data_IF_268294695806
#
_entry.id   IF_268294695806
#
_cell.length_a   1.000
_cell.length_b   1.000
_cell.length_c   1.000
_cell.angle_alpha   90.00
_cell.angle_beta   90.00
_cell.angle_gamma   90.00
#
_symmetry.space_group_name_H-M   'P 1'
#
loop_
_entity.id
_entity.type
_entity.pdbx_description
1 polymer ?
#
# COMPACT_ATOMS: atom_id res chain seq x y z
N UNK A 1 -29.87 -56.83 -36.87
CA UNK A 1 -31.13 -55.15 -37.11
C UNK A 1 -31.16 -54.37 -36.47
N UNK A 2 -30.37 -53.16 -36.36
CA UNK A 2 -30.40 -51.94 -35.41
C UNK A 2 -29.43 -51.25 -35.89
N UNK A 3 -29.94 -50.47 -37.07
CA UNK A 3 -29.07 -48.92 -37.79
C UNK A 3 -29.17 -47.63 -37.00
N UNK A 4 -27.96 -47.61 -35.84
CA UNK A 4 -27.78 -46.22 -35.28
C UNK A 4 -27.11 -45.14 -36.09
N UNK A 5 -28.43 -44.55 -37.30
CA UNK A 5 -28.22 -43.68 -37.76
C UNK A 5 -27.57 -42.59 -36.90
N UNK A 6 -26.14 -42.47 -36.53
CA UNK A 6 -25.35 -40.76 -35.98
C UNK A 6 -26.05 -39.95 -37.06
N UNK A 7 -26.78 -39.09 -36.89
CA UNK A 7 -26.96 -37.84 -36.95
C UNK A 7 -25.93 -36.91 -37.10
N UNK A 8 -25.34 -36.44 -38.30
CA UNK A 8 -24.12 -35.89 -37.80
C UNK A 8 -24.67 -34.26 -37.62
N UNK A 9 -24.10 -33.20 -36.71
CA UNK A 9 -24.57 -32.32 -36.03
C UNK A 9 -24.95 -31.18 -37.14
N UNK A 10 -25.97 -30.23 -37.42
CA UNK A 10 -26.21 -29.20 -38.62
C UNK A 10 -24.33 -28.39 -38.28
N UNK A 11 -24.72 -27.11 -39.51
CA UNK A 11 -23.36 -26.31 -39.44
C UNK A 11 -23.93 -25.14 -38.28
N UNK A 12 -25.61 -25.38 -37.93
CA UNK A 12 -26.24 -24.23 -36.98
C UNK A 12 -25.74 -24.93 -35.43
N UNK A 13 -25.65 -26.04 -35.04
CA UNK A 13 -25.24 -26.67 -34.01
C UNK A 13 -23.79 -26.62 -33.93
N UNK A 14 -22.76 -26.43 -34.69
CA UNK A 14 -21.66 -26.75 -34.10
C UNK A 14 -21.11 -25.03 -33.83
N UNK A 15 -21.83 -24.23 -34.79
CA UNK A 15 -21.87 -22.85 -34.35
C UNK A 15 -21.79 -22.59 -32.99
N UNK A 16 -23.26 -22.57 -32.25
CA UNK A 16 -23.56 -22.59 -31.23
C UNK A 16 -22.86 -23.10 -30.35
N UNK A 17 -22.54 -24.46 -30.53
CA UNK A 17 -21.33 -24.64 -29.18
C UNK A 17 -20.56 -24.26 -29.36
N UNK A 18 -19.76 -23.94 -30.32
CA UNK A 18 -18.62 -22.92 -30.29
C UNK A 18 -18.56 -21.70 -29.66
N UNK A 19 -20.02 -20.92 -30.03
CA UNK A 19 -19.96 -19.47 -29.22
C UNK A 19 -20.17 -20.02 -27.90
N UNK A 20 -21.15 -20.96 -27.48
CA UNK A 20 -21.27 -21.03 -26.02
C UNK A 20 -19.97 -22.04 -25.36
N UNK A 21 -19.03 -22.67 -26.39
CA UNK A 21 -17.44 -22.70 -25.83
C UNK A 21 -16.90 -21.17 -25.01
N UNK A 22 -17.05 -20.04 -26.22
CA UNK A 22 -16.48 -18.63 -26.30
C UNK A 22 -16.81 -18.08 -24.93
N UNK A 23 -18.49 -18.15 -25.10
CA UNK A 23 -18.60 -17.41 -23.83
C UNK A 23 -18.42 -17.95 -21.76
N UNK A 24 -18.15 -19.55 -22.33
CA UNK A 24 -18.33 -19.85 -20.71
C UNK A 24 -16.63 -19.78 -20.44
N UNK A 25 -15.80 -20.11 -21.53
CA UNK A 25 -14.63 -19.74 -21.51
C UNK A 25 -14.27 -18.44 -21.39
N UNK A 26 -14.38 -17.14 -21.84
CA UNK A 26 -14.60 -15.97 -21.28
C UNK A 26 -15.42 -14.94 -19.65
N UNK A 27 -16.49 -15.80 -19.25
CA UNK A 27 -16.37 -15.93 -17.96
C UNK A 27 -16.05 -16.97 -16.76
N UNK A 28 -15.20 -18.12 -17.09
CA UNK A 28 -14.53 -18.72 -16.83
C UNK A 28 -13.13 -17.68 -16.11
N UNK A 29 -12.84 -17.40 -17.39
CA UNK A 29 -10.97 -16.38 -16.71
C UNK A 29 -11.57 -15.20 -16.44
N UNK A 30 -12.82 -14.50 -16.20
CA UNK A 30 -13.55 -13.36 -15.96
C UNK A 30 -13.47 -13.47 -14.27
N UNK A 31 -13.83 -14.69 -13.60
CA UNK A 31 -14.19 -15.56 -12.52
C UNK A 31 -12.61 -15.76 -12.20
N UNK A 32 -12.01 -16.35 -12.57
CA UNK A 32 -10.25 -16.40 -12.11
C UNK A 32 -9.94 -15.40 -12.30
N UNK A 33 -10.12 -14.00 -12.63
CA UNK A 33 -9.19 -13.15 -12.60
C UNK A 33 -10.09 -12.19 -11.15
N UNK A 34 -11.15 -12.00 -11.10
CA UNK A 34 -11.70 -11.67 -10.09
C UNK A 34 -11.48 -12.38 -9.05
N UNK A 35 -11.25 -14.07 -8.85
CA UNK A 35 -10.42 -14.82 -7.42
C UNK A 35 -9.51 -14.64 -7.31
N UNK A 36 -8.32 -14.01 -8.11
CA UNK A 36 -6.83 -13.63 -7.85
C UNK A 36 -7.16 -12.19 -7.50
N UNK A 37 -7.56 -11.26 -7.97
CA UNK A 37 -8.05 -9.83 -7.52
C UNK A 37 -8.51 -9.72 -5.72
N UNK A 38 -9.35 -10.38 -5.57
CA UNK A 38 -9.17 -10.46 -4.19
C UNK A 38 -8.51 -11.06 -3.27
N UNK A 39 -7.76 -12.29 -3.85
CA UNK A 39 -6.74 -12.53 -3.06
C UNK A 39 -5.71 -11.64 -2.71
N UNK A 40 -5.28 -11.23 -3.90
CA UNK A 40 -4.63 -9.51 -3.52
C UNK A 40 -4.82 -8.84 -3.16
N UNK A 41 -6.35 -8.33 -2.72
CA UNK A 41 -6.84 -7.49 -2.23
C UNK A 41 -6.42 -7.74 -0.39
N UNK A 42 -7.25 -9.28 -0.24
CA UNK A 42 -7.29 -9.84 0.97
C UNK A 42 -5.75 -9.40 1.68
N UNK A 43 -4.89 -9.78 0.90
CA UNK A 43 -3.21 -9.94 1.50
C UNK A 43 -2.77 -8.18 1.86
N UNK A 44 -3.50 -6.92 0.85
CA UNK A 44 -3.15 -5.61 0.93
C UNK A 44 -3.91 -5.06 2.38
N UNK A 45 -5.23 -5.55 2.47
CA UNK A 45 -6.13 -5.81 3.38
C UNK A 45 -5.60 -6.21 4.85
N UNK A 46 -5.11 -7.19 4.85
CA UNK A 46 -4.52 -7.74 6.35
C UNK A 46 -3.16 -7.35 6.68
N UNK A 47 -2.35 -6.88 5.62
CA UNK A 47 -1.12 -5.95 6.06
C UNK A 47 -1.65 -4.61 6.68
N UNK A 48 -2.43 -4.16 5.99
CA UNK A 48 -2.74 -2.32 6.78
C UNK A 48 -3.00 -2.96 7.96
N UNK A 49 -4.44 -3.74 7.98
CA UNK A 49 -4.87 -4.16 9.15
C UNK A 49 -4.22 -4.11 10.42
N UNK A 50 -3.06 -5.52 10.12
CA UNK A 50 -1.99 -5.62 11.12
C UNK A 50 -1.26 -4.42 11.37
N UNK A 51 -0.36 -3.51 10.32
CA UNK A 51 0.40 -2.09 10.36
C UNK A 51 -0.45 -0.85 11.38
N UNK A 52 -1.93 -0.97 11.05
CA UNK A 52 -3.17 -0.19 12.09
C UNK A 52 -2.86 -0.99 13.16
N UNK A 53 -3.40 -2.15 13.82
CA UNK A 53 -3.11 -2.47 14.77
C UNK A 53 -2.20 -2.33 15.68
N UNK A 54 -0.80 -2.97 15.34
CA UNK A 54 0.14 -2.64 16.03
C UNK A 54 0.89 -1.12 16.18
N UNK A 55 0.51 -0.06 15.33
CA UNK A 55 0.92 1.37 15.12
C UNK A 55 -0.41 1.78 16.69
N UNK A 56 -1.77 1.19 16.31
CA UNK A 56 -2.79 1.88 17.50
C UNK A 56 -2.04 1.15 18.94
N UNK A 57 -2.06 -0.34 18.78
CA UNK A 57 -1.52 -0.68 20.16
C UNK A 57 -0.32 -0.19 21.05
N UNK A 58 0.86 0.29 20.07
CA UNK A 58 2.01 1.04 19.97
C UNK A 58 1.55 2.84 20.65
N UNK A 59 0.77 3.26 20.10
CA UNK A 59 0.37 4.11 20.70
C UNK A 59 -0.62 4.34 22.31
N UNK A 60 -1.04 3.65 22.02
CA UNK A 60 -1.70 3.25 23.44
C UNK A 60 -0.58 3.10 24.53
N UNK A 61 0.58 1.98 24.01
CA UNK A 61 1.29 2.04 25.06
C UNK A 61 2.07 3.11 25.36
N UNK A 62 2.69 4.14 24.29
CA UNK A 62 3.39 5.43 24.76
C UNK A 62 2.23 6.36 25.48
N UNK A 63 1.23 6.03 25.10
CA UNK A 63 0.17 7.27 26.02
C UNK A 63 0.20 6.97 27.65
N UNK A 64 0.16 5.37 27.46
CA UNK A 64 0.11 4.51 29.28
C UNK A 64 1.62 4.59 30.05
N UNK A 65 2.50 4.85 29.26
CA UNK A 65 4.12 4.42 29.92
C UNK A 65 4.69 6.05 30.12
N UNK A 66 4.11 6.54 29.29
CA UNK A 66 4.83 7.84 28.72
C UNK A 66 6.05 7.53 28.05
N UNK A 67 6.87 6.53 27.62
CA UNK A 67 7.95 5.86 27.10
C UNK A 67 7.55 5.65 25.85
N UNK A 68 8.58 6.61 25.00
CA UNK A 68 8.48 6.04 23.66
C UNK A 68 10.11 5.42 23.52
N UNK A 69 9.84 4.80 22.11
CA UNK A 69 11.49 4.16 22.02
C UNK A 69 12.37 4.86 21.29
N UNK A 70 13.39 5.49 22.34
CA UNK A 70 14.36 6.10 21.92
C UNK A 70 15.61 6.01 20.10
N UNK A 71 15.42 6.86 19.75
CA UNK A 71 15.83 7.22 18.77
C UNK A 71 17.41 6.39 18.56
N UNK A 72 18.38 5.21 17.98
CA UNK A 72 19.59 4.62 17.87
C UNK A 72 20.12 5.92 17.84
N UNK A 73 20.02 6.54 16.19
CA UNK A 73 20.88 7.37 15.70
C UNK A 73 21.11 8.63 16.63
N UNK A 74 20.34 9.11 17.13
CA UNK A 74 20.27 10.11 18.22
C UNK A 74 20.85 9.68 19.17
N UNK A 75 20.55 9.13 20.03
CA UNK A 75 21.79 8.31 20.86
C UNK A 75 22.65 7.98 20.54
N UNK A 76 23.17 8.02 19.43
CA UNK A 76 24.78 7.76 19.40
C UNK A 76 25.31 8.95 18.58
N UNK A 77 25.05 9.70 18.16
CA UNK A 77 25.65 10.97 17.08
C UNK A 77 24.80 12.56 17.91
N UNK A 78 23.77 11.95 18.52
CA UNK A 78 23.16 13.45 18.68
C UNK A 78 22.59 14.96 18.16
N UNK A 79 22.28 13.42 17.08
CA UNK A 79 21.97 14.31 15.60
C UNK A 79 20.41 13.66 15.22
N UNK A 80 19.47 14.70 15.01
CA UNK A 80 18.24 14.03 14.33
C UNK A 80 18.45 13.54 13.13
N UNK A 81 17.70 12.35 12.98
CA UNK A 81 17.57 11.80 11.64
C UNK A 81 16.50 12.24 11.13
N UNK A 82 16.16 11.86 9.64
CA UNK A 82 14.66 12.57 8.89
C UNK A 82 13.42 11.66 9.64
N UNK A 83 13.73 10.48 10.25
CA UNK A 83 12.34 9.99 11.21
C UNK A 83 12.85 10.18 12.84
N UNK A 84 13.43 10.98 12.86
CA UNK A 84 13.23 11.71 14.35
C UNK A 84 12.19 12.52 14.50
N UNK A 85 11.45 11.91 15.69
CA UNK A 85 10.18 12.72 16.09
C UNK A 85 8.63 12.11 15.38
N UNK A 86 8.47 10.88 14.39
CA UNK A 86 7.42 10.47 13.70
C UNK A 86 6.83 10.02 14.84
N UNK A 87 7.21 9.68 16.13
CA UNK A 87 6.53 8.80 17.02
C UNK A 87 5.49 9.79 17.73
N UNK A 88 5.98 11.40 18.54
CA UNK A 88 5.43 12.72 19.00
C UNK A 88 4.92 13.05 17.68
N UNK A 89 4.80 13.14 16.55
CA UNK A 89 3.63 13.42 15.45
C UNK A 89 2.50 12.53 15.37
N UNK A 90 2.97 11.32 15.64
CA UNK A 90 1.62 10.60 15.34
C UNK A 90 0.33 10.64 16.54
N UNK A 91 1.30 10.81 18.22
CA UNK A 91 0.65 10.99 19.34
C UNK A 91 0.26 12.37 19.28
N UNK A 92 0.61 13.62 18.75
CA UNK A 92 -0.14 14.63 18.74
C UNK A 92 -1.18 14.74 17.52
N UNK A 93 -0.95 13.92 16.47
CA UNK A 93 -2.45 13.68 15.70
C UNK A 93 -3.34 13.02 15.92
N UNK A 94 -3.24 11.88 17.09
CA UNK A 94 -3.96 11.22 17.55
C UNK A 94 -5.02 12.40 19.09
N UNK A 95 -4.46 13.17 19.15
CA UNK A 95 -4.70 14.13 19.93
C UNK A 95 -5.84 14.98 19.04
N UNK A 96 -5.56 15.24 17.87
CA UNK A 96 -5.94 16.73 17.00
C UNK A 96 -5.19 17.88 17.12
N UNK A 97 -3.94 17.74 17.72
CA UNK A 97 -2.85 19.02 17.77
C UNK A 97 -1.92 19.05 16.52
N UNK A 98 -2.65 19.76 15.44
CA UNK A 98 -1.47 20.07 14.23
C UNK A 98 -0.17 20.81 14.18
N UNK A 99 -0.73 21.19 15.63
CA UNK A 99 0.64 22.69 15.42
C UNK A 99 1.79 22.00 16.18
N UNK A 100 1.36 20.77 17.24
CA UNK A 100 2.62 20.06 17.74
C UNK A 100 3.12 18.47 16.60
N UNK A 101 1.89 18.05 15.84
CA UNK A 101 2.31 17.07 15.40
C UNK A 101 3.18 17.90 13.88
N UNK A 102 3.17 19.59 13.36
CA UNK A 102 3.87 19.74 12.05
C UNK A 102 5.19 20.07 12.75
N UNK A 103 5.57 20.35 14.68
CA UNK A 103 6.57 21.32 14.88
C UNK A 103 7.53 19.40 15.15
N UNK A 104 6.60 18.42 15.67
CA UNK A 104 7.48 17.23 15.46
C UNK A 104 8.04 16.72 14.88
N UNK A 105 7.37 16.71 13.33
CA UNK A 105 8.21 16.25 12.18
C UNK A 105 7.71 17.05 10.84
N UNK A 106 8.54 18.22 10.66
CA UNK A 106 7.66 18.88 9.44
C UNK A 106 7.69 18.42 8.16
N UNK A 107 8.82 17.36 8.04
CA UNK A 107 9.14 16.58 6.47
C UNK A 107 7.63 15.92 6.43
N UNK A 108 7.42 14.68 7.45
CA UNK A 108 7.04 13.41 7.23
C UNK A 108 5.12 14.07 7.64
N UNK A 109 5.36 15.11 8.33
CA UNK A 109 3.49 15.81 8.32
C UNK A 109 3.48 16.45 6.69
N UNK A 110 4.52 17.31 5.85
CA UNK A 110 4.01 17.41 4.03
C UNK A 110 4.05 16.37 3.65
N UNK A 111 5.47 15.50 3.67
CA UNK A 111 5.07 14.53 2.85
C UNK A 111 4.51 13.35 2.87
N UNK A 112 3.73 12.93 4.16
CA UNK A 112 3.38 11.68 4.61
C UNK A 112 2.25 11.49 3.62
N UNK A 113 0.95 12.77 3.64
CA UNK A 113 -0.24 12.43 2.56
C UNK A 113 0.19 11.80 1.16
N UNK A 114 1.10 12.52 0.51
CA UNK A 114 1.50 12.38 -0.11
C UNK A 114 1.90 10.97 -0.88
N UNK A 115 3.20 10.64 -0.09
CA UNK A 115 3.80 9.20 0.37
C UNK A 115 2.73 7.81 0.74
N UNK A 116 1.40 8.26 1.25
CA UNK A 116 0.27 7.59 1.73
C UNK A 116 -0.26 7.30 0.48
N UNK A 117 -0.38 8.27 -0.35
CA UNK A 117 -1.42 8.31 -1.28
C UNK A 117 -0.65 7.84 -2.74
N UNK A 118 0.34 7.73 -2.84
CA UNK A 118 1.56 6.98 -3.73
C UNK A 118 1.35 5.47 -3.64
N UNK A 119 1.31 5.03 -2.66
CA UNK A 119 1.65 3.97 -1.78
C UNK A 119 0.11 3.13 -2.23
N UNK A 120 -0.84 3.77 -1.64
CA UNK A 120 -2.23 3.08 -1.79
C UNK A 120 -2.61 3.25 -3.20
N UNK A 121 -2.15 4.11 -3.91
CA UNK A 121 -2.07 4.13 -5.58
C UNK A 121 -1.29 2.72 -6.47
N UNK A 122 -0.49 2.53 -5.65
CA UNK A 122 0.44 1.58 -6.35
C UNK A 122 -0.10 0.07 -6.16
N UNK A 123 -0.86 -0.27 -4.87
CA UNK A 123 -1.23 -1.13 -4.27
C UNK A 123 -2.50 -1.70 -5.12
N UNK A 124 -3.07 -0.25 -4.99
CA UNK A 124 -4.86 -0.55 -6.12
C UNK A 124 -3.94 -1.31 -7.64
N UNK A 125 -3.29 -0.80 -8.20
CA UNK A 125 -2.61 -0.79 -9.74
C UNK A 125 -2.02 -2.32 -9.32
N UNK A 126 -1.54 -3.23 -8.65
CA UNK A 126 -1.30 -4.10 -8.06
C UNK A 126 -2.18 -5.28 -8.20
N UNK A 127 -3.28 -4.80 -7.66
CA UNK A 127 -4.50 -5.22 -7.16
C UNK A 127 -5.61 -5.16 -8.69
N UNK A 128 -4.97 -4.41 -9.70
CA UNK A 128 -5.78 -4.85 -10.44
C UNK A 128 -5.54 -5.45 -11.23
N UNK A 129 -3.93 -5.26 -11.76
CA UNK A 129 -3.47 -5.50 -12.82
C UNK A 129 -2.28 -6.73 -12.66
N UNK A 130 -2.24 -6.92 -11.40
CA UNK A 130 -0.94 -7.93 -10.73
C UNK A 130 0.66 -7.57 -10.87
N UNK A 131 0.63 -6.25 -11.57
CA UNK A 131 1.93 -5.68 -11.33
C UNK A 131 2.48 -4.94 -10.91
N UNK A 132 3.63 -4.87 -10.01
CA UNK A 132 3.96 -3.89 -8.78
C UNK A 132 5.14 -3.02 -10.28
N UNK A 133 4.58 -1.37 -10.05
CA UNK A 133 5.10 -0.51 -10.82
C UNK A 133 6.39 -0.18 -9.74
N UNK A 134 7.27 -0.40 -10.47
CA UNK A 134 8.96 0.26 -9.52
C UNK A 134 8.66 2.36 -9.52
N UNK A 135 9.05 2.92 -8.05
CA UNK A 135 8.82 4.12 -8.10
C UNK A 135 9.88 4.88 -9.25
N UNK A 136 9.39 5.84 -10.14
CA UNK A 136 10.28 6.20 -11.14
C UNK A 136 11.83 6.84 -10.53
N UNK A 137 12.99 6.59 -11.12
CA UNK A 137 14.43 6.97 -10.14
C UNK A 137 14.32 8.55 -9.86
N UNK A 138 14.45 9.22 -10.65
CA UNK A 138 13.84 10.88 -10.51
C UNK A 138 12.99 11.10 -9.12
N UNK A 139 12.04 10.25 -8.69
CA UNK A 139 11.17 10.70 -7.64
C UNK A 139 11.80 10.15 -6.33
N UNK A 140 12.78 9.20 -6.39
CA UNK A 140 13.55 8.28 -5.22
C UNK A 140 14.39 9.26 -4.91
N UNK A 141 15.41 10.12 -5.94
CA UNK A 141 16.65 11.29 -5.96
C UNK A 141 16.18 12.13 -5.25
N UNK A 142 14.39 12.53 -5.52
CA UNK A 142 14.13 13.69 -5.01
C UNK A 142 13.60 13.46 -3.58
N UNK A 143 12.76 12.80 -3.28
CA UNK A 143 13.23 12.19 -1.66
C UNK A 143 14.17 12.14 -0.77
N UNK A 144 15.22 11.52 -1.54
CA UNK A 144 16.84 11.57 -0.77
C UNK A 144 17.13 13.08 -0.83
N UNK A 145 17.00 13.58 -1.89
CA UNK A 145 17.79 15.38 -1.49
C UNK A 145 16.84 15.80 -0.46
N UNK A 146 15.43 16.14 -0.50
CA UNK A 146 14.57 16.77 0.23
C UNK A 146 14.73 16.19 1.19
N UNK A 147 14.98 14.86 2.31
CA UNK A 147 14.91 14.39 3.24
C UNK A 147 16.03 14.60 3.81
N UNK A 148 17.56 14.62 3.00
CA UNK A 148 18.78 15.03 3.44
C UNK A 148 18.83 16.60 3.79
N UNK A 149 18.64 17.60 2.51
CA UNK A 149 18.33 19.21 2.81
C UNK A 149 17.63 18.97 4.70
N UNK A 150 16.22 18.37 4.53
CA UNK A 150 15.78 18.91 6.02
C UNK A 150 16.70 18.31 7.17
N UNK A 151 17.30 17.17 7.16
CA UNK A 151 17.51 16.47 8.27
C UNK A 151 19.14 17.84 8.30
N UNK A 152 19.53 18.37 7.40
CA UNK A 152 21.24 19.62 7.56
C UNK A 152 20.11 20.86 8.31
N UNK A 153 18.74 20.86 7.78
CA UNK A 153 18.25 21.82 8.13
C UNK A 153 17.93 21.93 9.72
N UNK A 154 17.15 21.15 9.75
CA UNK A 154 17.04 20.76 11.39
C UNK A 154 18.14 20.12 12.28
N UNK A 155 19.39 20.12 12.02
CA UNK A 155 20.36 19.84 12.61
C UNK A 155 21.61 21.09 13.05
N UNK A 156 20.98 21.93 11.96
CA UNK A 156 22.52 22.96 12.09
C UNK A 156 21.68 24.63 11.58
N UNK A 157 20.63 24.32 11.13
CA UNK A 157 19.96 26.00 10.51
C UNK A 157 18.61 26.55 11.40
N UNK A 158 18.17 25.28 12.15
CA UNK A 158 17.40 25.75 13.45
C UNK A 158 17.51 25.78 14.89
#
# INVERSE_FOLDING_TARGET
>A
MNDTKSKKPSALGRFLFAAKNITGNAEGAARWLAAEQRTRAKVIFQRYALLLAVGIAYLIFCRTTGLSLPCPFHAMTGLDCPGCGITRLMLSLSEGDLTAAFHANEAIFMLGPILCIFLLRDDLHWILHGERKEPPRPFVFFLLIVFAAFTIWRNFLR
#
